data_IF_879374212349
#
_entry.id   IF_879374212349
#
_cell.length_a   1.000
_cell.length_b   1.000
_cell.length_c   1.000
_cell.angle_alpha   90.00
_cell.angle_beta   90.00
_cell.angle_gamma   90.00
#
_symmetry.space_group_name_H-M   'P 1'
#
loop_
_entity.id
_entity.type
_entity.pdbx_description
1 polymer ?
#
# COMPACT_ATOMS: atom_id res chain seq x y z
N UNK A 1 48.88 -21.23 -16.68
CA UNK A 1 48.01 -20.98 -17.62
C UNK A 1 46.41 -20.76 -17.39
N UNK A 2 45.89 -20.40 -16.35
CA UNK A 2 44.48 -19.37 -17.48
C UNK A 2 43.34 -20.11 -17.23
N UNK A 3 41.90 -19.53 -16.74
CA UNK A 3 41.49 -18.73 -16.74
C UNK A 3 40.31 -18.71 -15.56
N UNK A 4 39.98 -18.15 -14.41
CA UNK A 4 38.80 -17.89 -13.37
C UNK A 4 38.12 -16.69 -13.70
N UNK A 5 37.15 -16.47 -14.39
CA UNK A 5 36.76 -15.42 -15.11
C UNK A 5 35.51 -14.90 -13.76
N UNK A 6 35.85 -13.84 -13.04
CA UNK A 6 35.30 -13.62 -11.98
C UNK A 6 33.98 -12.32 -12.91
N UNK A 7 33.11 -12.04 -13.10
CA UNK A 7 32.14 -11.28 -13.99
C UNK A 7 31.78 -10.37 -12.71
N UNK A 8 32.39 -9.16 -12.31
CA UNK A 8 32.00 -8.02 -11.30
C UNK A 8 31.04 -7.19 -12.40
N UNK A 9 30.12 -6.68 -11.35
CA UNK A 9 28.83 -5.88 -12.20
C UNK A 9 29.26 -4.81 -11.52
N UNK A 10 29.71 -3.48 -12.72
CA UNK A 10 29.60 -2.24 -12.62
C UNK A 10 28.52 -1.50 -12.14
N UNK A 11 28.92 -0.60 -10.67
CA UNK A 11 27.98 -0.17 -9.55
C UNK A 11 27.90 1.53 -10.71
N UNK A 12 27.58 2.10 -10.91
CA UNK A 12 27.12 3.42 -11.44
C UNK A 12 26.64 4.22 -10.74
N UNK A 13 27.35 4.55 -9.16
CA UNK A 13 26.69 5.06 -8.46
C UNK A 13 28.06 6.45 -7.79
N UNK A 14 28.58 6.99 -8.90
CA UNK A 14 29.76 7.94 -8.27
C UNK A 14 29.88 8.77 -10.01
N UNK A 15 28.64 8.99 -10.41
CA UNK A 15 28.82 10.47 -11.51
C UNK A 15 27.44 11.39 -11.01
N UNK A 16 27.47 11.96 -9.81
CA UNK A 16 27.31 13.12 -9.68
C UNK A 16 28.47 14.15 -8.49
N UNK A 17 29.29 14.61 -8.67
CA UNK A 17 29.92 15.07 -7.65
C UNK A 17 30.24 16.79 -8.57
N UNK A 18 29.55 17.65 -7.58
CA UNK A 18 29.80 19.07 -7.60
C UNK A 18 28.50 19.37 -6.92
N UNK A 19 28.20 20.10 -5.60
CA UNK A 19 29.24 21.28 -5.32
C UNK A 19 29.06 21.60 -3.43
N UNK A 20 30.53 21.82 -3.15
CA UNK A 20 31.39 21.81 -1.92
C UNK A 20 30.24 23.24 -1.07
N UNK A 21 30.01 22.64 0.16
CA UNK A 21 30.67 24.03 1.16
C UNK A 21 30.49 22.85 2.52
N UNK A 22 31.72 23.31 3.20
CA UNK A 22 32.13 22.56 4.28
C UNK A 22 32.72 23.77 5.59
N UNK A 23 32.03 24.24 6.30
CA UNK A 23 33.26 25.02 7.47
C UNK A 23 32.83 24.07 8.50
N UNK A 24 34.62 24.35 8.84
CA UNK A 24 34.82 23.99 9.99
C UNK A 24 34.77 25.31 11.19
N UNK A 25 34.04 24.79 12.11
CA UNK A 25 34.80 25.60 13.38
C UNK A 25 34.81 24.65 14.68
N UNK A 26 35.79 24.43 15.03
CA UNK A 26 36.04 23.98 16.08
C UNK A 26 35.72 24.66 17.92
N UNK A 27 34.69 24.11 18.84
CA UNK A 27 34.97 24.36 19.72
C UNK A 27 34.50 25.83 20.96
N UNK A 28 32.93 24.97 21.43
CA UNK A 28 32.71 25.40 23.10
C UNK A 28 31.50 25.22 23.13
N UNK A 29 32.26 24.26 24.79
CA UNK A 29 31.07 23.34 25.77
C UNK A 29 30.14 24.60 25.77
N UNK A 30 28.62 24.96 25.53
CA UNK A 30 27.69 25.30 26.21
C UNK A 30 25.96 24.57 26.09
N UNK A 31 25.37 24.57 26.79
CA UNK A 31 24.15 23.07 27.76
C UNK A 31 23.03 23.55 26.03
N UNK A 32 23.68 21.93 25.32
CA UNK A 32 22.44 21.21 24.41
C UNK A 32 21.52 22.22 24.23
N UNK A 33 21.16 23.43 23.76
CA UNK A 33 20.29 23.84 22.68
C UNK A 33 19.69 23.08 21.60
N UNK A 34 18.75 22.04 21.66
CA UNK A 34 17.85 21.30 21.15
C UNK A 34 17.49 22.11 19.81
N UNK A 35 18.47 22.45 18.78
CA UNK A 35 18.33 22.78 17.31
C UNK A 35 19.08 22.25 16.33
N UNK A 36 18.03 20.93 16.13
CA UNK A 36 18.48 20.24 14.92
C UNK A 36 16.63 20.05 14.19
N UNK A 37 16.40 19.65 12.90
CA UNK A 37 15.16 18.67 12.44
C UNK A 37 14.40 18.15 12.79
N UNK A 38 13.77 17.72 13.86
CA UNK A 38 13.42 16.19 14.56
C UNK A 38 12.57 15.85 15.97
N UNK A 39 12.50 17.42 16.37
CA UNK A 39 11.52 17.14 17.97
C UNK A 39 11.13 18.24 18.10
N UNK A 40 9.84 18.37 17.28
CA UNK A 40 9.18 20.04 17.30
C UNK A 40 7.32 19.61 17.59
N UNK A 41 7.09 17.98 18.00
CA UNK A 41 5.65 17.66 18.27
C UNK A 41 5.35 18.41 19.89
N UNK A 42 4.15 18.97 19.40
CA UNK A 42 3.58 19.74 20.88
C UNK A 42 2.45 19.22 21.06
N UNK A 43 1.75 18.62 22.30
CA UNK A 43 1.11 18.44 22.35
C UNK A 43 0.07 19.34 23.48
N UNK A 44 -1.02 19.39 23.40
CA UNK A 44 -1.60 20.15 24.72
C UNK A 44 -2.97 18.99 25.12
N UNK A 45 -2.38 19.02 26.66
CA UNK A 45 -3.48 17.59 26.74
C UNK A 45 -4.70 18.46 27.39
N UNK A 46 -5.97 18.01 27.00
CA UNK A 46 -7.01 17.92 26.94
C UNK A 46 -7.44 19.30 25.83
N UNK A 47 -6.80 19.72 25.09
CA UNK A 47 -7.05 20.52 23.99
C UNK A 47 -7.13 20.28 22.90
N UNK A 48 -7.68 18.84 22.49
CA UNK A 48 -7.74 18.28 21.00
C UNK A 48 -7.86 19.63 19.88
N UNK A 49 -8.35 20.94 20.08
CA UNK A 49 -9.00 21.66 19.04
C UNK A 49 -7.38 22.84 18.59
N UNK A 50 -7.23 22.53 19.48
CA UNK A 50 -5.48 23.54 19.09
C UNK A 50 -4.83 22.75 17.96
N UNK A 51 -4.88 21.07 18.14
CA UNK A 51 -3.97 21.04 16.74
C UNK A 51 -5.01 21.13 15.69
N UNK A 52 -5.63 20.82 15.33
CA UNK A 52 -6.59 21.41 13.72
C UNK A 52 -6.39 22.05 13.18
N UNK A 53 -5.79 23.25 13.87
CA UNK A 53 -5.48 24.73 13.23
C UNK A 53 -4.21 24.48 12.66
N UNK A 54 -3.43 25.50 11.82
CA UNK A 54 -2.01 25.99 11.75
C UNK A 54 -1.85 27.09 12.65
N UNK A 55 -0.21 26.44 12.85
CA UNK A 55 0.59 25.70 13.14
C UNK A 55 0.56 24.28 13.10
N UNK A 56 -0.06 23.76 13.83
CA UNK A 56 -0.01 22.04 14.18
C UNK A 56 -0.43 20.87 12.91
N UNK A 57 -1.26 21.24 12.68
CA UNK A 57 -2.45 20.73 12.22
C UNK A 57 -2.30 18.76 11.77
N UNK A 58 -2.20 18.35 12.93
CA UNK A 58 -2.01 16.78 12.81
C UNK A 58 -3.16 16.08 12.31
N UNK A 59 -2.71 14.92 12.02
CA UNK A 59 -3.02 13.81 10.94
C UNK A 59 -4.46 13.23 12.00
N UNK A 60 -5.80 13.15 11.50
CA UNK A 60 -7.04 11.96 11.94
C UNK A 60 -6.33 10.62 12.38
N UNK A 61 -6.90 9.98 13.46
CA UNK A 61 -7.11 8.55 13.71
C UNK A 61 -7.38 7.59 13.24
N UNK A 62 -7.66 7.88 11.66
CA UNK A 62 -8.33 7.42 10.37
C UNK A 62 -6.89 6.18 10.31
N UNK A 63 -7.40 5.01 9.73
CA UNK A 63 -6.31 4.59 9.17
C UNK A 63 -7.00 3.55 7.77
N UNK A 64 -5.97 4.04 6.83
CA UNK A 64 -6.70 3.28 5.90
C UNK A 64 -5.15 2.03 4.82
N UNK A 65 -5.70 0.78 4.88
CA UNK A 65 -4.60 0.09 3.94
C UNK A 65 -5.58 -0.19 2.82
N UNK A 66 -6.36 0.58 2.26
CA UNK A 66 -6.66 0.52 0.72
C UNK A 66 -5.92 1.05 -0.59
N UNK A 67 -5.87 0.00 -1.41
CA UNK A 67 -4.85 0.67 -2.50
C UNK A 67 -4.97 2.41 -3.23
N UNK A 68 -7.00 2.15 -3.18
CA UNK A 68 -7.53 2.65 -4.03
C UNK A 68 -8.68 3.80 -3.61
N UNK A 69 -8.72 4.86 -4.08
CA UNK A 69 -9.87 6.02 -3.51
C UNK A 69 -11.32 5.31 -5.02
N UNK A 70 -12.27 6.03 -4.73
CA UNK A 70 -13.11 5.71 -5.67
C UNK A 70 -13.15 6.50 -7.12
N UNK A 71 -12.38 7.67 -7.02
CA UNK A 71 -11.74 8.60 -7.97
C UNK A 71 -10.31 7.63 -8.53
N UNK A 72 -9.79 7.56 -7.81
CA UNK A 72 -8.53 7.05 -8.13
C UNK A 72 -8.48 5.37 -9.03
N UNK A 73 -9.18 4.69 -8.33
CA UNK A 73 -9.40 3.26 -8.62
C UNK A 73 -9.43 2.90 -10.08
N UNK A 74 -9.98 3.31 -11.01
CA UNK A 74 -10.33 3.44 -12.34
C UNK A 74 -8.77 3.45 -13.15
N UNK A 75 -8.51 4.84 -13.28
CA UNK A 75 -7.18 5.45 -13.84
C UNK A 75 -6.12 4.27 -13.47
N UNK A 76 -5.62 4.07 -12.24
CA UNK A 76 -5.04 2.84 -11.32
C UNK A 76 -4.88 1.37 -11.75
N UNK A 77 -6.25 1.23 -11.69
CA UNK A 77 -6.28 -0.35 -12.08
C UNK A 77 -6.22 -0.98 -13.31
N UNK A 78 -6.59 0.38 -14.57
CA UNK A 78 -6.55 0.32 -15.79
C UNK A 78 -4.97 0.33 -16.02
N UNK A 79 -4.23 1.09 -15.75
CA UNK A 79 -2.58 1.29 -15.70
C UNK A 79 -2.17 0.12 -15.02
N UNK A 80 -2.06 -0.54 -14.07
CA UNK A 80 -1.80 -2.17 -13.48
C UNK A 80 -2.39 -3.08 -14.78
N UNK A 81 -2.99 -3.06 -14.93
CA UNK A 81 -3.90 -3.93 -16.12
C UNK A 81 -3.03 -3.95 -17.33
N UNK A 82 -2.43 -2.53 -17.74
CA UNK A 82 -1.79 -2.67 -19.10
C UNK A 82 -0.49 -2.44 -18.80
N UNK A 83 0.39 -2.61 -17.55
CA UNK A 83 1.61 -2.92 -17.50
C UNK A 83 1.96 -4.42 -17.73
N UNK A 84 0.78 -5.39 -17.97
CA UNK A 84 1.01 -6.58 -18.30
C UNK A 84 0.98 -6.76 -20.06
N UNK A 85 2.12 -7.55 -20.31
CA UNK A 85 2.45 -7.29 -21.43
C UNK A 85 1.50 -8.08 -22.43
N UNK A 86 0.97 -8.88 -22.69
CA UNK A 86 -0.32 -9.60 -23.06
C UNK A 86 -1.46 -8.75 -23.08
N UNK A 87 -1.29 -7.74 -22.41
CA UNK A 87 -2.90 -7.05 -22.12
C UNK A 87 -2.52 -5.32 -23.44
N UNK A 88 -1.35 -5.43 -23.50
CA UNK A 88 -0.97 -4.07 -24.20
C UNK A 88 -0.95 -4.83 -25.58
N UNK A 89 -0.41 -5.90 -25.48
CA UNK A 89 -0.57 -6.68 -27.12
C UNK A 89 -2.01 -6.69 -27.27
N UNK A 90 -3.09 -6.63 -27.13
CA UNK A 90 -4.04 -7.27 -27.43
C UNK A 90 -4.88 -5.16 -27.48
N UNK A 91 -4.24 -4.39 -26.58
CA UNK A 91 -4.74 -3.14 -26.98
C UNK A 91 -4.54 -2.80 -28.32
N UNK A 92 -3.36 -2.83 -28.49
CA UNK A 92 -2.94 -2.73 -30.02
C UNK A 92 -3.66 -3.72 -30.94
N UNK A 93 -3.62 -4.34 -31.00
CA UNK A 93 -4.33 -5.57 -31.44
C UNK A 93 -5.82 -4.83 -32.07
N UNK A 94 -6.70 -4.20 -30.79
CA UNK A 94 -7.75 -3.94 -30.71
C UNK A 94 -7.61 -2.23 -31.30
N UNK A 95 -7.00 -1.84 -31.61
CA UNK A 95 -6.73 -0.54 -31.66
C UNK A 95 -6.85 -0.32 -33.62
N UNK A 96 -5.49 -1.30 -33.66
CA UNK A 96 -5.28 -1.56 -35.53
C UNK A 96 -6.92 -2.13 -35.89
N UNK A 97 -7.48 -2.96 -35.28
CA UNK A 97 -9.03 -3.54 -35.65
C UNK A 97 -10.08 -2.52 -36.28
N UNK A 98 -9.71 -1.41 -35.55
CA UNK A 98 -10.33 -0.35 -35.90
C UNK A 98 -9.76 0.27 -37.49
N UNK A 99 -8.90 -0.01 -37.62
CA UNK A 99 -8.32 0.13 -39.11
C UNK A 99 -8.63 -0.97 -40.51
N UNK A 100 -9.05 -0.48 -41.76
CA UNK A 100 -9.34 -1.61 -42.85
C UNK A 100 -8.26 -2.90 -43.15
N UNK A 101 -7.21 -2.79 -42.49
CA UNK A 101 -5.71 -3.76 -42.37
C UNK A 101 -6.37 -5.36 -41.63
N UNK A 102 -7.46 -4.70 -40.57
CA UNK A 102 -7.71 -6.02 -39.97
C UNK A 102 -8.50 -6.93 -40.67
N UNK A 103 -8.08 -8.51 -40.10
CA UNK A 103 -8.94 -9.46 -40.80
C UNK A 103 -10.38 -10.00 -40.43
N UNK A 104 -10.30 -9.69 -38.96
CA UNK A 104 -11.63 -9.45 -38.19
C UNK A 104 -12.06 -8.55 -37.79
N UNK A 105 -13.53 -8.41 -37.57
CA UNK A 105 -14.34 -7.46 -37.40
C UNK A 105 -13.69 -6.68 -35.62
N UNK A 106 -13.87 -5.58 -35.65
CA UNK A 106 -12.80 -4.77 -34.69
C UNK A 106 -14.39 -5.23 -32.82
N UNK A 107 -15.17 -5.89 -33.19
CA UNK A 107 -15.95 -6.26 -31.76
C UNK A 107 -15.41 -7.35 -31.20
N UNK A 108 -14.88 -8.37 -32.81
CA UNK A 108 -14.32 -9.68 -31.99
C UNK A 108 -13.54 -9.37 -31.34
N UNK A 109 -12.69 -8.30 -31.82
CA UNK A 109 -11.22 -8.18 -30.98
C UNK A 109 -11.16 -7.33 -29.86
N UNK A 110 -12.01 -6.30 -29.37
CA UNK A 110 -12.20 -5.32 -28.39
C UNK A 110 -13.15 -6.18 -27.46
N UNK A 111 -14.39 -6.77 -27.65
CA UNK A 111 -14.79 -7.48 -26.99
C UNK A 111 -14.69 -8.74 -26.15
N UNK A 112 -13.66 -9.74 -26.55
CA UNK A 112 -12.36 -10.38 -25.08
C UNK A 112 -11.81 -9.80 -24.07
N UNK A 113 -11.12 -8.67 -24.90
CA UNK A 113 -10.22 -7.33 -24.12
C UNK A 113 -10.72 -6.67 -23.16
N UNK A 114 -12.10 -6.46 -23.45
CA UNK A 114 -12.59 -5.74 -22.34
C UNK A 114 -13.57 -6.68 -21.46
N UNK A 115 -14.06 -7.79 -21.94
CA UNK A 115 -14.58 -8.61 -20.70
C UNK A 115 -13.06 -9.35 -19.78
N UNK A 116 -12.30 -9.42 -20.06
CA UNK A 116 -10.99 -9.80 -19.46
C UNK A 116 -10.65 -8.76 -18.39
N UNK A 117 -10.04 -7.74 -19.02
CA UNK A 117 -9.85 -6.31 -18.21
C UNK A 117 -11.00 -6.24 -17.13
N UNK A 118 -12.29 -6.08 -17.74
CA UNK A 118 -13.32 -5.80 -16.74
C UNK A 118 -13.48 -6.81 -15.47
N UNK A 119 -13.46 -8.19 -15.48
CA UNK A 119 -13.02 -9.14 -14.95
C UNK A 119 -11.87 -8.91 -13.67
N UNK A 120 -10.67 -8.86 -14.26
CA UNK A 120 -10.00 -8.43 -13.00
C UNK A 120 -9.37 -7.72 -12.53
N UNK A 121 -10.48 -6.42 -13.25
CA UNK A 121 -10.88 -5.17 -12.47
C UNK A 121 -11.54 -5.16 -11.39
N UNK A 122 -13.14 -5.97 -11.78
CA UNK A 122 -14.24 -6.21 -10.93
C UNK A 122 -13.52 -6.98 -9.77
N UNK A 123 -12.48 -8.28 -9.94
CA UNK A 123 -12.15 -9.05 -8.44
C UNK A 123 -10.80 -7.94 -8.32
N UNK A 124 -10.09 -7.00 -8.28
CA UNK A 124 -9.28 -6.21 -7.84
C UNK A 124 -10.39 -5.41 -6.88
N UNK A 125 -11.30 -4.67 -7.39
CA UNK A 125 -12.85 -3.47 -6.69
C UNK A 125 -12.98 -4.75 -5.41
N UNK A 126 -13.18 -5.79 -5.77
CA UNK A 126 -13.88 -6.59 -4.30
C UNK A 126 -12.32 -7.30 -3.54
N UNK A 127 -11.40 -7.17 -3.63
CA UNK A 127 -10.19 -7.40 -2.97
C UNK A 127 -10.30 -6.06 -2.31
N UNK A 128 -10.41 -4.74 -2.39
CA UNK A 128 -9.79 -3.54 -1.90
C UNK A 128 -11.20 -3.50 -1.21
N UNK A 129 -12.57 -3.55 -1.68
CA UNK A 129 -13.12 -3.45 -0.44
C UNK A 129 -13.66 -4.42 0.68
N UNK A 130 -13.21 -5.61 0.26
CA UNK A 130 -12.95 -5.90 1.41
C UNK A 130 -11.79 -5.34 2.79
N UNK A 131 -10.61 -5.01 2.59
CA UNK A 131 -9.83 -4.23 2.77
C UNK A 131 -10.54 -2.90 3.84
N UNK A 132 -11.21 -2.05 3.00
CA UNK A 132 -11.62 -1.03 3.55
C UNK A 132 -13.22 -1.95 4.57
N UNK A 133 -13.84 -2.27 4.36
CA UNK A 133 -14.63 -3.15 5.41
C UNK A 133 -13.60 -3.17 7.08
N UNK A 134 -12.40 -3.98 6.74
CA UNK A 134 -11.89 -4.45 7.57
C UNK A 134 -11.08 -3.07 8.65
N UNK A 135 -10.95 -2.28 7.91
CA UNK A 135 -9.91 -0.58 8.03
C UNK A 135 -11.64 0.00 8.69
N UNK A 136 -12.77 -0.03 8.42
CA UNK A 136 -14.28 0.48 9.09
C UNK A 136 -14.10 0.11 10.24
N UNK A 137 -14.33 -1.54 10.42
CA UNK A 137 -14.36 -2.20 10.99
C UNK A 137 -13.42 -1.61 12.66
N UNK A 138 -12.13 -1.29 12.36
CA UNK A 138 -10.97 -1.07 13.45
C UNK A 138 -11.32 0.56 13.48
N UNK A 139 -12.00 1.17 12.86
CA UNK A 139 -11.86 2.41 12.86
C UNK A 139 -13.04 3.01 13.39
N UNK A 140 -14.13 2.16 13.62
CA UNK A 140 -15.51 2.00 14.04
C UNK A 140 -15.44 1.86 15.81
N UNK A 141 -13.99 1.42 16.11
CA UNK A 141 -14.13 1.01 17.27
C UNK A 141 -14.27 2.29 18.73
N UNK A 142 -14.25 1.84 19.54
CA UNK A 142 -15.10 2.92 20.43
C UNK A 142 -14.19 2.95 21.50
N UNK A 143 -13.50 4.23 22.15
CA UNK A 143 -12.90 4.28 23.30
C UNK A 143 -13.60 5.43 23.89
N UNK A 144 -13.24 5.62 25.63
CA UNK A 144 -13.91 6.20 26.79
C UNK A 144 -13.05 7.48 26.60
N UNK A 145 -13.49 8.98 26.60
CA UNK A 145 -12.72 10.17 25.59
C UNK A 145 -13.28 11.26 26.91
N UNK A 146 -12.25 12.04 27.39
CA UNK A 146 -12.76 12.98 28.55
C UNK A 146 -13.65 14.17 27.55
N UNK A 147 -14.48 14.15 28.01
CA UNK A 147 -15.53 15.34 27.52
C UNK A 147 -15.25 16.85 27.80
N UNK A 148 -14.91 16.59 28.51
CA UNK A 148 -15.41 18.12 30.00
C UNK A 148 -15.53 17.61 31.24
N UNK A 149 -15.76 18.49 32.64
CA UNK A 149 -15.61 18.56 33.56
C UNK A 149 -15.94 17.02 34.24
N UNK A 150 -15.03 16.33 33.78
CA UNK A 150 -14.71 14.90 34.69
C UNK A 150 -15.46 13.78 34.00
N UNK A 151 -16.12 13.95 32.71
CA UNK A 151 -16.93 13.21 32.55
C UNK A 151 -16.42 12.32 31.24
N UNK A 152 -16.65 11.35 30.97
CA UNK A 152 -15.83 10.08 29.65
C UNK A 152 -17.08 9.78 29.14
N UNK A 153 -16.72 9.90 27.86
CA UNK A 153 -18.32 9.49 26.65
C UNK A 153 -17.48 8.64 25.82
N UNK A 154 -18.03 7.58 25.04
CA UNK A 154 -17.26 7.01 24.21
C UNK A 154 -16.99 7.62 22.59
N UNK A 155 -16.30 7.97 22.33
CA UNK A 155 -15.77 8.13 20.59
C UNK A 155 -14.97 7.24 19.85
N UNK A 156 -15.85 7.58 18.71
CA UNK A 156 -15.27 6.52 17.81
C UNK A 156 -13.84 6.45 17.46
N UNK A 157 -13.27 5.63 17.27
CA UNK A 157 -11.14 5.40 17.05
C UNK A 157 -11.22 6.41 15.90
N UNK A 158 -11.66 6.03 14.68
CA UNK A 158 -11.57 7.28 13.61
C UNK A 158 -11.52 8.77 14.03
N UNK A 159 -12.38 9.17 15.26
CA UNK A 159 -12.61 10.36 15.32
C UNK A 159 -11.66 11.00 16.46
N UNK A 160 -10.84 10.15 17.42
CA UNK A 160 -9.86 10.96 18.10
C UNK A 160 -8.64 11.64 17.63
N UNK A 161 -8.42 12.37 18.11
CA UNK A 161 -7.60 13.77 18.30
C UNK A 161 -6.14 13.50 19.19
N UNK A 162 -5.05 14.29 18.33
CA UNK A 162 -3.65 14.74 19.58
C UNK A 162 -4.77 15.39 21.09
N UNK A 163 -4.24 15.29 21.71
CA UNK A 163 -4.36 15.81 23.31
C UNK A 163 -5.92 15.12 23.76
N UNK A 164 -6.46 14.62 23.35
CA UNK A 164 -7.87 13.39 23.95
C UNK A 164 -7.11 12.87 25.09
N UNK A 165 -7.82 13.28 26.15
CA UNK A 165 -7.43 12.01 27.28
C UNK A 165 -8.47 11.24 27.17
N UNK A 166 -7.77 9.67 27.23
CA UNK A 166 -8.36 8.54 26.81
C UNK A 166 -8.39 7.59 27.94
N UNK A 167 -9.68 6.81 28.35
CA UNK A 167 -9.58 5.54 29.75
C UNK A 167 -9.82 4.40 28.74
N UNK A 168 -8.64 3.88 29.46
CA UNK A 168 -8.81 2.02 28.41
C UNK A 168 -9.18 1.21 29.80
N UNK A 169 -9.71 0.45 29.47
CA UNK A 169 -9.95 -1.04 30.39
C UNK A 169 -9.48 -1.78 30.01
N UNK A 170 -9.50 -3.12 30.89
CA UNK A 170 -8.72 -4.00 30.88
C UNK A 170 -9.03 -4.86 29.83
N UNK A 171 -8.23 -5.70 29.16
CA UNK A 171 -8.31 -6.42 27.78
C UNK A 171 -8.88 -5.43 26.62
N UNK A 172 -8.47 -4.40 26.66
CA UNK A 172 -9.07 -3.63 25.39
C UNK A 172 -7.62 -3.03 24.72
N UNK A 173 -7.51 -2.78 23.15
CA UNK A 173 -6.64 -2.09 22.86
C UNK A 173 -5.96 -0.83 23.03
N UNK A 174 -5.09 -0.57 22.76
CA UNK A 174 -5.09 0.84 22.65
C UNK A 174 -5.43 1.66 21.19
N UNK A 175 -6.40 3.15 21.32
CA UNK A 175 -6.83 3.11 20.27
C UNK A 175 -5.60 4.20 19.31
N UNK A 176 -4.55 4.55 20.10
CA UNK A 176 -3.54 5.86 19.49
C UNK A 176 -2.21 5.18 20.41
N UNK A 177 -1.18 5.83 19.64
CA UNK A 177 -0.14 6.19 21.06
C UNK A 177 -0.30 7.08 21.71
N UNK A 178 0.15 6.63 23.18
CA UNK A 178 -0.39 7.29 24.29
C UNK A 178 0.62 7.83 25.28
N UNK A 179 0.49 8.86 26.21
CA UNK A 179 1.25 8.99 27.37
C UNK A 179 0.59 8.63 28.26
N UNK A 180 0.70 7.59 29.03
CA UNK A 180 0.63 6.99 30.41
C UNK A 180 0.58 8.25 31.39
N UNK A 181 -0.45 8.52 31.50
CA UNK A 181 -1.16 9.41 33.20
C UNK A 181 -1.24 8.74 34.34
N UNK A 182 -1.99 7.79 34.44
CA UNK A 182 -2.50 7.28 35.68
C UNK A 182 -3.08 5.74 35.24
N UNK A 183 -2.89 4.75 36.37
CA UNK A 183 -3.26 3.27 36.44
C UNK A 183 -4.41 3.28 37.63
N UNK A 184 -4.72 2.19 36.93
CA UNK A 184 -5.62 1.68 38.57
C UNK A 184 -4.93 1.12 39.81
N UNK A 185 -3.40 1.00 39.36
CA UNK A 185 -2.60 0.67 40.42
C UNK A 185 -1.70 1.97 41.01
N UNK A 186 -1.99 2.13 42.64
CA UNK A 186 -1.15 3.28 43.42
C UNK A 186 -0.32 3.63 42.92
N UNK A 187 0.78 2.58 42.38
CA UNK A 187 2.30 2.92 41.88
C UNK A 187 2.07 3.52 40.66
N UNK A 188 1.00 3.67 39.75
CA UNK A 188 0.84 4.16 38.53
C UNK A 188 1.18 3.29 37.23
N UNK A 189 1.73 1.71 37.59
CA UNK A 189 1.84 0.82 36.85
C UNK A 189 1.07 0.10 36.13
N UNK A 190 1.15 -0.44 34.72
CA UNK A 190 0.28 -1.26 33.97
C UNK A 190 1.03 -2.41 33.17
N UNK A 191 0.56 -3.16 32.93
CA UNK A 191 0.94 -4.52 31.94
C UNK A 191 0.40 -4.34 30.80
N UNK A 192 1.20 -4.64 29.68
CA UNK A 192 1.04 -4.49 28.20
C UNK A 192 1.59 -5.43 27.53
N UNK A 193 0.74 -6.22 26.33
CA UNK A 193 1.08 -7.26 25.37
C UNK A 193 1.44 -6.65 24.28
N UNK A 194 2.31 -6.90 23.74
CA UNK A 194 3.26 -6.44 22.41
C UNK A 194 3.18 -7.41 21.32
N UNK A 195 2.02 -8.71 21.79
CA UNK A 195 2.45 -9.56 20.51
C UNK A 195 2.10 -9.13 19.14
N UNK A 196 1.13 -8.32 19.09
CA UNK A 196 0.75 -7.91 17.66
C UNK A 196 1.73 -6.97 16.66
N UNK A 197 2.76 -6.22 17.67
CA UNK A 197 4.16 -5.47 17.15
C UNK A 197 5.27 -6.73 17.11
N UNK A 198 5.44 -7.12 17.82
CA UNK A 198 7.23 -8.01 18.27
C UNK A 198 7.16 -9.46 17.82
N UNK A 199 5.81 -9.59 18.39
CA UNK A 199 5.36 -11.35 18.70
C UNK A 199 5.80 -11.34 20.22
N UNK A 200 6.69 -10.86 21.11
CA UNK A 200 6.82 -10.79 22.33
C UNK A 200 5.87 -11.47 23.10
N UNK A 201 5.56 -12.35 24.21
CA UNK A 201 4.45 -12.89 24.69
C UNK A 201 4.73 -12.48 26.13
N UNK A 202 5.85 -12.12 26.72
CA UNK A 202 6.03 -11.45 28.16
C UNK A 202 5.13 -10.10 27.91
N UNK A 203 4.65 -9.98 28.75
CA UNK A 203 4.19 -8.59 29.60
C UNK A 203 4.67 -7.50 29.75
N UNK A 204 4.82 -6.89 29.38
CA UNK A 204 5.99 -5.49 29.36
C UNK A 204 5.07 -4.67 30.65
N UNK A 205 6.32 -4.19 31.40
CA UNK A 205 5.76 -3.18 32.78
C UNK A 205 6.04 -1.95 32.10
N UNK A 206 4.85 -0.97 32.00
CA UNK A 206 4.67 0.57 32.12
C UNK A 206 4.74 1.33 33.23
N UNK A 207 5.14 2.38 33.39
CA UNK A 207 5.02 3.03 34.31
C UNK A 207 4.69 4.64 34.31
N UNK A 208 3.67 5.10 34.86
CA UNK A 208 3.56 6.74 34.90
C UNK A 208 4.34 7.87 35.95
N UNK A 209 4.42 9.01 35.41
CA UNK A 209 5.07 9.54 36.02
C UNK A 209 5.01 9.84 37.59
N UNK A 210 5.79 10.18 38.44
CA UNK A 210 5.09 10.31 39.94
C UNK A 210 4.21 11.73 39.67
N UNK A 211 4.16 12.14 39.44
CA UNK A 211 3.23 13.81 39.61
C UNK A 211 2.16 13.51 38.80
N UNK A 212 1.84 12.32 37.94
CA UNK A 212 0.59 12.44 37.42
C UNK A 212 -0.14 11.16 38.24
N UNK A 213 0.44 10.45 38.89
CA UNK A 213 -0.36 9.37 39.92
C UNK A 213 -1.64 9.86 40.56
N UNK A 214 -1.28 11.41 40.96
CA UNK A 214 -2.87 11.84 41.96
C UNK A 214 -4.34 11.93 41.32
N UNK A 215 -3.69 11.59 39.80
CA UNK A 215 -4.95 12.13 38.59
C UNK A 215 -5.93 10.76 38.55
N UNK A 216 -6.46 10.44 40.12
CA UNK A 216 -7.19 9.06 40.01
C UNK A 216 -8.52 9.18 39.93
N UNK A 217 -9.71 8.42 39.54
CA UNK A 217 -10.93 8.27 38.60
C UNK A 217 -11.35 9.48 37.48
N UNK A 218 -12.08 9.33 37.23
CA UNK A 218 -13.05 10.32 36.27
C UNK A 218 -12.64 11.63 36.20
N UNK A 219 -13.32 12.22 37.33
CA UNK A 219 -13.23 13.51 38.24
C UNK A 219 -11.88 14.17 38.12
N UNK A 220 -10.63 13.54 38.12
CA UNK A 220 -9.27 13.67 38.39
C UNK A 220 -9.00 14.61 37.41
N UNK A 221 -9.75 14.83 36.29
CA UNK A 221 -9.47 14.86 34.89
C UNK A 221 -10.27 15.94 34.20
N UNK A 222 -10.90 16.65 35.17
CA UNK A 222 -12.10 18.19 34.96
C UNK A 222 -11.17 19.30 34.81
N UNK A 223 -9.85 19.54 35.51
CA UNK A 223 -8.98 20.92 35.32
C UNK A 223 -7.52 20.56 34.68
N UNK A 224 -7.65 19.10 34.61
CA UNK A 224 -5.99 18.55 34.01
C UNK A 224 -5.75 19.07 32.97
N UNK A 225 -4.48 20.17 32.49
CA UNK A 225 -3.98 20.43 31.79
C UNK A 225 -2.46 20.35 31.55
N UNK A 226 -2.10 20.77 30.38
CA UNK A 226 -0.33 20.08 30.29
C UNK A 226 0.28 20.32 29.00
N UNK A 227 1.39 20.50 28.89
CA UNK A 227 1.74 20.22 27.82
C UNK A 227 2.75 19.36 27.45
N UNK A 228 3.40 18.88 26.44
CA UNK A 228 4.05 17.53 25.85
C UNK A 228 4.60 18.00 25.04
N UNK A 229 6.12 18.10 24.92
CA UNK A 229 6.91 18.47 23.95
C UNK A 229 7.72 16.89 23.68
N UNK A 230 7.38 16.23 22.11
CA UNK A 230 8.29 15.49 22.07
C UNK A 230 8.75 15.28 20.28
N UNK A 231 9.74 14.20 19.94
CA UNK A 231 10.39 13.65 19.13
C UNK A 231 9.00 13.74 17.79
N UNK A 232 9.34 14.03 16.27
CA UNK A 232 8.91 13.39 15.45
C UNK A 232 7.48 12.00 15.39
N UNK A 233 7.02 11.75 14.68
CA UNK A 233 6.69 10.48 14.37
C UNK A 233 7.76 9.82 13.60
N UNK A 234 8.30 8.68 14.37
CA UNK A 234 8.74 7.70 13.64
C UNK A 234 8.98 6.18 13.54
N UNK A 235 9.60 5.23 12.87
CA UNK A 235 8.98 3.85 12.77
C UNK A 235 9.97 3.11 14.38
N UNK A 236 10.43 3.97 14.88
CA UNK A 236 11.51 2.95 16.12
C UNK A 236 10.96 3.32 17.04
N UNK A 237 10.20 1.69 17.32
CA UNK A 237 9.16 0.95 18.40
C UNK A 237 10.16 1.17 19.58
N UNK A 238 11.49 1.23 20.22
CA UNK A 238 12.19 1.33 20.76
C UNK A 238 12.61 2.33 21.78
N UNK A 239 12.55 3.47 20.86
CA UNK A 239 12.96 4.81 21.34
C UNK A 239 11.63 5.49 21.54
N UNK A 240 11.95 6.77 22.48
CA UNK A 240 10.85 7.81 22.72
C UNK A 240 11.58 8.48 23.45
N UNK A 241 11.64 10.00 22.89
CA UNK A 241 12.27 11.32 23.83
C UNK A 241 11.44 12.26 23.63
N UNK A 242 11.26 12.71 24.91
CA UNK A 242 10.27 13.88 25.39
C UNK A 242 10.05 14.88 26.20
N UNK A 243 9.09 15.74 26.52
CA UNK A 243 9.09 15.88 28.09
C UNK A 243 7.89 16.38 28.59
N UNK A 244 7.26 16.19 29.48
CA UNK A 244 5.89 16.41 29.77
C UNK A 244 6.30 17.91 30.85
N UNK A 245 5.53 19.17 30.38
CA UNK A 245 5.73 20.17 30.78
C UNK A 245 3.88 20.37 31.72
N UNK A 246 4.21 20.02 33.56
CA UNK A 246 3.26 20.14 34.24
C UNK A 246 3.59 20.86 35.80
N UNK A 247 2.37 21.40 35.54
CA UNK A 247 2.64 22.40 36.93
C UNK A 247 3.84 23.22 37.08
N UNK A 248 4.23 23.97 35.44
CA UNK A 248 5.17 24.95 35.69
C UNK A 248 6.69 23.78 35.74
N UNK A 249 6.49 22.79 35.95
CA UNK A 249 7.72 21.83 35.82
C UNK A 249 8.30 21.21 35.15
N UNK A 250 9.42 20.51 34.36
CA UNK A 250 9.73 19.25 32.96
C UNK A 250 9.92 18.25 33.41
N UNK A 251 9.76 17.03 33.24
CA UNK A 251 9.30 16.10 33.26
C UNK A 251 9.87 15.26 32.44
N UNK A 252 11.27 14.63 32.17
CA UNK A 252 11.78 13.85 30.92
C UNK A 252 10.23 12.62 31.02
N UNK A 253 10.25 12.53 29.25
CA UNK A 253 9.60 11.02 28.77
C UNK A 253 10.33 10.09 28.22
N UNK A 254 10.51 8.92 28.57
CA UNK A 254 11.35 7.60 27.89
C UNK A 254 10.17 6.96 27.65
N UNK A 255 10.52 5.81 26.96
CA UNK A 255 9.68 4.30 26.15
C UNK A 255 8.59 3.83 27.35
N UNK A 256 9.33 3.82 28.45
CA UNK A 256 8.07 2.93 29.67
C UNK A 256 7.01 4.47 30.43
N UNK A 257 6.53 5.29 29.68
CA UNK A 257 5.48 6.10 29.77
C UNK A 257 4.59 5.89 28.76
N UNK A 258 4.88 5.03 27.55
CA UNK A 258 4.37 5.27 26.40
C UNK A 258 3.38 3.83 25.81
N UNK A 259 2.51 4.25 25.63
CA UNK A 259 1.44 3.03 25.50
C UNK A 259 1.59 2.81 23.99
N UNK A 260 1.74 2.12 22.93
CA UNK A 260 1.65 1.94 21.67
C UNK A 260 0.56 1.71 20.84
N UNK A 261 -0.14 1.71 20.10
CA UNK A 261 -1.16 1.16 19.32
C UNK A 261 -1.50 -0.29 19.01
N UNK A 262 -2.67 -0.50 19.46
CA UNK A 262 -2.57 -1.97 19.13
C UNK A 262 -2.01 -2.82 19.73
N UNK A 263 -1.09 -2.56 20.80
CA UNK A 263 -1.06 -3.37 22.23
C UNK A 263 -2.03 -3.60 23.21
N UNK A 264 -1.70 -4.45 23.89
CA UNK A 264 -3.25 -5.07 24.70
C UNK A 264 -3.13 -4.53 25.96
N UNK A 265 -4.31 -3.64 27.03
CA UNK A 265 -4.00 -3.72 28.72
C UNK A 265 -4.10 -5.39 28.92
N UNK A 266 -3.74 -5.73 29.88
CA UNK A 266 -3.22 -6.80 30.76
C UNK A 266 -3.53 -6.56 32.08
N UNK A 267 -3.89 -7.86 32.77
CA UNK A 267 -3.33 -7.51 34.25
C UNK A 267 -3.04 -5.93 35.15
N UNK A 268 -4.69 -5.24 34.51
CA UNK A 268 -4.93 -3.82 35.29
C UNK A 268 -6.11 -3.05 34.70
N UNK A 269 -7.31 -2.76 35.57
CA UNK A 269 -8.18 -2.54 35.55
C UNK A 269 -8.80 -1.59 34.31
N UNK A 270 -8.04 -0.08 34.49
CA UNK A 270 -8.08 0.63 33.67
C UNK A 270 -6.92 1.35 33.63
N UNK A 271 -6.27 2.65 32.91
CA UNK A 271 -5.57 3.62 32.72
C UNK A 271 -6.20 4.22 32.21
N UNK A 272 -5.71 5.29 32.43
CA UNK A 272 -5.81 6.92 31.85
C UNK A 272 -4.10 7.43 30.98
N UNK A 273 -4.20 8.21 29.43
CA UNK A 273 -3.76 8.17 29.15
C UNK A 273 -3.90 9.69 27.98
N UNK A 274 -2.95 10.08 27.27
CA UNK A 274 -3.04 11.49 26.30
C UNK A 274 -2.57 10.94 24.94
N UNK A 275 -3.48 11.16 24.35
CA UNK A 275 -3.11 10.52 23.07
C UNK A 275 -1.59 11.55 22.53
N UNK A 276 -0.76 10.84 22.12
CA UNK A 276 0.11 11.85 21.20
C UNK A 276 0.12 11.95 19.63
N UNK A 277 0.54 10.35 18.98
CA UNK A 277 0.24 10.13 17.98
C UNK A 277 -1.27 9.48 17.31
N UNK A 278 -1.79 9.92 15.92
CA UNK A 278 -2.28 9.86 15.81
C UNK A 278 -2.50 8.53 14.61
N UNK A 279 -3.35 7.73 14.05
CA UNK A 279 -3.47 7.22 12.94
C UNK A 279 -2.24 6.77 11.83
N UNK A 280 -1.78 7.50 10.99
CA UNK A 280 -0.18 7.06 10.38
C UNK A 280 1.20 8.22 10.63
N UNK A 281 0.82 8.83 11.77
CA UNK A 281 1.86 9.08 12.46
C UNK A 281 2.18 7.92 14.09
N UNK A 282 1.06 7.14 14.18
CA UNK A 282 1.83 6.23 15.00
C UNK A 282 2.80 5.08 14.57
N UNK A 283 4.03 4.87 15.71
CA UNK A 283 4.67 3.81 15.19
C UNK A 283 4.39 3.03 14.74
N UNK A 284 3.22 2.20 14.85
CA UNK A 284 2.84 0.96 14.28
C UNK A 284 2.44 1.50 12.91
N UNK A 285 1.97 2.55 12.61
CA UNK A 285 1.76 2.89 10.65
C UNK A 285 3.20 3.35 10.24
N UNK A 286 3.74 3.86 11.08
CA UNK A 286 5.31 4.11 10.76
C UNK A 286 5.86 3.18 9.97
N UNK A 287 5.36 1.33 10.66
CA UNK A 287 6.11 0.47 10.42
C UNK A 287 5.37 -0.25 9.38
N UNK A 288 4.51 0.35 8.67
CA UNK A 288 3.46 -0.15 8.38
C UNK A 288 3.84 0.02 6.89
N UNK A 289 4.12 -1.47 5.97
CA UNK A 289 4.64 -1.44 4.65
C UNK A 289 3.16 -0.69 3.67
N UNK A 290 3.40 0.37 2.85
CA UNK A 290 2.17 -0.01 2.12
C UNK A 290 2.08 -1.09 1.42
N UNK A 291 0.81 -1.46 0.88
CA UNK A 291 0.25 -2.64 0.51
C UNK A 291 0.64 -2.87 -1.09
N UNK A 292 1.83 -3.78 -1.61
CA UNK A 292 2.70 -4.16 -2.29
C UNK A 292 1.53 -4.65 -3.88
N UNK A 293 1.97 -4.08 -5.16
CA UNK A 293 1.04 -4.74 -5.96
C UNK A 293 1.86 -6.43 -6.10
N UNK A 294 1.37 -7.26 -4.95
CA UNK A 294 1.80 -8.58 -5.51
C UNK A 294 1.99 -9.67 -6.91
N UNK A 295 2.73 -10.14 -7.41
CA UNK A 295 3.06 -10.75 -8.93
C UNK A 295 3.36 -12.24 -8.07
N UNK A 296 2.77 -13.18 -8.87
CA UNK A 296 3.11 -14.92 -8.66
C UNK A 296 4.35 -15.26 -9.07
N UNK A 297 4.62 -15.94 -9.19
CA UNK A 297 5.79 -16.37 -9.82
C UNK A 297 5.84 -17.03 -11.07
N UNK A 298 4.08 -17.75 -10.83
CA UNK A 298 3.59 -18.47 -12.06
C UNK A 298 3.27 -17.45 -13.07
N UNK A 299 2.78 -15.82 -12.74
CA UNK A 299 2.64 -14.90 -13.46
C UNK A 299 4.04 -14.31 -14.15
N UNK A 300 4.85 -14.27 -13.23
CA UNK A 300 6.46 -13.93 -13.48
C UNK A 300 6.76 -15.47 -15.14
N UNK A 301 6.83 -16.44 -14.69
CA UNK A 301 6.85 -17.42 -15.96
C UNK A 301 6.07 -17.49 -16.83
N UNK A 302 4.94 -16.95 -16.81
CA UNK A 302 3.86 -16.60 -18.14
C UNK A 302 4.27 -15.43 -18.77
N UNK A 303 4.45 -14.54 -18.01
CA UNK A 303 5.05 -13.94 -18.80
C UNK A 303 6.20 -14.61 -20.00
N UNK A 304 7.85 -14.84 -19.66
CA UNK A 304 8.54 -15.26 -20.13
C UNK A 304 7.96 -16.15 -21.48
N UNK A 305 6.82 -16.91 -21.37
CA UNK A 305 5.73 -17.73 -22.33
C UNK A 305 5.99 -16.99 -22.88
N UNK A 306 4.74 -16.15 -23.17
CA UNK A 306 3.85 -14.74 -23.54
C UNK A 306 5.20 -14.28 -24.52
N UNK A 307 6.30 -13.93 -24.27
CA UNK A 307 7.68 -12.96 -24.80
C UNK A 307 7.68 -14.19 -25.92
N UNK A 308 7.87 -15.35 -25.90
CA UNK A 308 8.19 -16.33 -26.57
C UNK A 308 7.07 -16.52 -28.09
N UNK A 309 6.10 -16.65 -27.16
CA UNK A 309 5.03 -17.17 -28.17
C UNK A 309 5.01 -15.85 -29.19
N UNK A 310 5.32 -14.38 -28.73
CA UNK A 310 5.28 -12.80 -29.58
C UNK A 310 6.39 -12.96 -30.44
N UNK A 311 7.75 -13.77 -29.96
CA UNK A 311 9.07 -13.84 -31.18
C UNK A 311 8.37 -14.83 -32.14
N UNK A 312 7.74 -16.17 -32.13
CA UNK A 312 7.80 -16.72 -32.51
C UNK A 312 6.41 -16.00 -33.79
N UNK A 313 5.60 -15.43 -33.23
CA UNK A 313 4.41 -14.93 -33.91
C UNK A 313 4.76 -14.26 -34.85
N UNK A 314 5.61 -13.04 -34.16
CA UNK A 314 6.58 -12.09 -35.30
C UNK A 314 7.07 -12.81 -36.24
N UNK A 315 8.06 -14.08 -36.23
CA UNK A 315 9.12 -14.42 -37.29
C UNK A 315 7.99 -14.98 -38.14
N UNK A 316 6.90 -16.08 -37.90
CA UNK A 316 5.71 -16.62 -38.69
C UNK A 316 5.15 -15.16 -39.46
N UNK A 317 4.93 -14.18 -38.78
CA UNK A 317 4.53 -13.27 -39.85
C UNK A 317 5.54 -12.05 -40.73
N UNK A 318 6.38 -12.21 -40.25
CA UNK A 318 7.80 -11.36 -41.05
C UNK A 318 7.82 -12.66 -42.42
N UNK A 319 8.28 -13.67 -41.94
CA UNK A 319 7.93 -15.03 -43.07
C UNK A 319 6.65 -15.08 -44.13
N UNK A 320 5.70 -14.86 -43.98
CA UNK A 320 4.36 -14.52 -44.52
C UNK A 320 4.12 -13.12 -45.30
N UNK A 321 4.40 -11.67 -44.46
CA UNK A 321 4.74 -10.88 -45.05
C UNK A 321 5.46 -10.65 -46.59
N UNK A 322 7.02 -11.38 -46.56
CA UNK A 322 8.06 -11.12 -47.30
C UNK A 322 7.64 -12.09 -48.51
N UNK A 323 6.91 -13.57 -47.91
CA UNK A 323 6.58 -14.35 -48.92
C UNK A 323 5.35 -13.49 -49.97
N UNK A 324 4.19 -12.99 -49.26
CA UNK A 324 3.36 -12.00 -49.55
C UNK A 324 4.00 -10.88 -50.83
N UNK A 325 4.96 -10.15 -50.23
CA UNK A 325 5.18 -8.75 -51.02
C UNK A 325 6.31 -9.34 -52.49
N UNK A 326 6.51 -10.67 -51.94
CA UNK A 326 7.51 -11.13 -53.72
C UNK A 326 6.06 -11.52 -54.26
N UNK A 327 4.80 -12.29 -53.96
CA UNK A 327 4.34 -13.06 -54.63
C UNK A 327 3.27 -11.35 -55.37
N UNK A 328 3.30 -10.54 -54.69
CA UNK A 328 2.29 -8.76 -55.33
C UNK A 328 2.95 -8.48 -56.05
N UNK A 329 4.53 -8.62 -55.86
CA UNK A 329 5.46 -7.98 -57.06
C UNK A 329 5.29 -9.12 -58.73
N UNK A 330 5.70 -10.39 -58.30
CA UNK A 330 5.68 -11.14 -59.69
C UNK A 330 4.96 -11.85 -59.97
N UNK A 331 3.57 -12.42 -59.08
CA UNK A 331 2.69 -13.36 -59.94
C UNK A 331 1.39 -12.09 -59.62
N UNK A 332 1.12 -11.80 -59.07
CA UNK A 332 0.01 -11.15 -59.26
C UNK A 332 -0.80 -10.26 -60.17
N UNK A 333 0.58 -9.79 -61.36
CA UNK A 333 0.48 -9.01 -62.62
C UNK A 333 -0.50 -9.83 -63.72
N UNK A 334 0.15 -11.41 -62.97
CA UNK A 334 -1.05 -12.49 -64.30
C UNK A 334 -2.31 -12.97 -63.90
N UNK A 335 -2.88 -12.54 -62.88
CA UNK A 335 -3.76 -13.00 -62.13
C UNK A 335 -4.78 -12.05 -63.08
N UNK A 336 -5.70 -12.71 -63.86
CA UNK A 336 -6.85 -12.30 -64.78
C UNK A 336 -8.44 -12.02 -63.97
N UNK A 337 -8.61 -12.69 -62.66
CA UNK A 337 -9.49 -12.59 -61.86
C UNK A 337 -9.81 -11.98 -60.82
N UNK A 338 -8.52 -11.92 -60.12
CA UNK A 338 -8.08 -11.43 -58.89
C UNK A 338 -7.71 -9.81 -58.88
N UNK A 339 -7.12 -9.33 -59.71
CA UNK A 339 -6.40 -7.74 -59.86
C UNK A 339 -7.67 -7.54 -58.45
N UNK A 340 -7.04 -6.66 -57.62
CA UNK A 340 -7.63 -5.41 -56.84
C UNK A 340 -7.88 -4.28 -57.50
N UNK A 341 -9.27 -3.71 -56.88
CA UNK A 341 -9.82 -2.30 -56.85
C UNK A 341 -8.77 -1.42 -57.36
N UNK A 342 -8.72 -0.75 -58.38
CA UNK A 342 -7.79 0.26 -58.17
C UNK A 342 -7.08 1.40 -57.07
N UNK A 343 -7.83 1.13 -56.10
CA UNK A 343 -7.63 2.41 -54.89
C UNK A 343 -7.19 1.68 -53.80
N UNK A 344 -7.13 0.50 -53.88
CA UNK A 344 -6.86 -0.17 -52.76
C UNK A 344 -5.37 -0.17 -52.19
N UNK A 345 -5.06 0.58 -51.08
CA UNK A 345 -3.08 0.46 -50.72
C UNK A 345 -2.77 -0.43 -50.22
N UNK A 346 -3.85 -1.44 -50.22
CA UNK A 346 -3.06 -3.23 -49.27
C UNK A 346 -2.69 -3.82 -50.25
N UNK A 347 -2.83 -3.38 -51.55
CA UNK A 347 -2.77 -4.52 -52.63
C UNK A 347 -2.22 -4.04 -53.21
N UNK A 348 -1.14 -3.11 -53.60
CA UNK A 348 -0.19 -2.50 -54.57
C UNK A 348 0.82 -3.27 -55.58
N UNK A 349 0.53 -3.55 -56.69
CA UNK A 349 2.18 -4.49 -57.05
C UNK A 349 2.77 -3.07 -57.25
N UNK A 350 2.89 -1.75 -57.41
CA UNK A 350 3.67 -1.07 -57.61
C UNK A 350 4.83 -0.69 -57.02
N UNK A 351 4.13 -0.87 -55.41
CA UNK A 351 4.53 -0.64 -54.47
C UNK A 351 4.28 -2.04 -53.05
N UNK A 352 5.28 -3.23 -53.62
CA UNK A 352 5.38 -4.54 -52.86
C UNK A 352 5.97 -4.13 -51.46
N UNK A 353 6.94 -3.32 -51.58
CA UNK A 353 7.22 -3.35 -49.85
C UNK A 353 5.89 -2.87 -48.81
N UNK A 354 5.33 -1.74 -49.16
CA UNK A 354 4.56 -1.20 -48.33
C UNK A 354 2.92 -2.02 -48.43
N UNK A 355 2.95 -3.14 -49.23
CA UNK A 355 1.84 -3.95 -49.50
C UNK A 355 2.16 -5.06 -48.64
N UNK A 356 3.83 -5.42 -48.61
CA UNK A 356 4.26 -6.09 -47.54
C UNK A 356 4.24 -5.65 -46.11
N UNK A 357 4.49 -4.60 -45.77
CA UNK A 357 4.21 -3.60 -44.89
C UNK A 357 2.38 -4.03 -43.72
N UNK A 358 1.84 -3.50 -44.73
CA UNK A 358 0.09 -3.89 -44.23
C UNK A 358 -0.56 -5.33 -43.93
N UNK A 359 0.26 -6.15 -45.01
CA UNK A 359 -0.02 -7.59 -44.58
C UNK A 359 1.13 -8.23 -43.58
N UNK A 360 1.81 -7.58 -43.04
CA UNK A 360 2.48 -7.90 -41.70
C UNK A 360 1.97 -7.40 -40.32
N UNK A 361 1.18 -6.76 -41.02
CA UNK A 361 0.00 -6.03 -39.75
C UNK A 361 -1.14 -7.03 -39.75
N UNK A 362 -1.69 -7.25 -40.72
CA UNK A 362 -2.65 -8.09 -41.21
C UNK A 362 -2.39 -9.80 -40.31
N UNK A 363 -1.33 -9.80 -40.76
CA UNK A 363 -0.61 -11.16 -40.72
C UNK A 363 -0.60 -11.41 -38.88
N UNK A 364 0.01 -10.51 -38.07
CA UNK A 364 0.09 -10.21 -36.67
C UNK A 364 -1.61 -10.43 -35.39
N UNK A 365 -2.39 -9.64 -36.54
CA UNK A 365 -3.46 -9.96 -35.97
C UNK A 365 -4.14 -11.33 -36.36
N UNK A 366 -4.03 -11.61 -37.75
CA UNK A 366 -4.12 -13.01 -37.69
C UNK A 366 -4.05 -14.22 -37.15
N UNK A 367 -2.79 -14.15 -36.89
CA UNK A 367 -2.09 -15.49 -35.75
C UNK A 367 -1.98 -14.98 -34.39
N UNK A 368 -2.76 -13.92 -34.37
CA UNK A 368 -2.42 -13.57 -32.79
C UNK A 368 -3.02 -14.53 -31.44
N UNK A 369 -4.13 -15.27 -32.06
CA UNK A 369 -4.59 -16.65 -31.42
C UNK A 369 -3.61 -17.51 -30.95
N UNK A 370 -2.51 -17.38 -31.37
CA UNK A 370 -1.37 -17.75 -30.57
C UNK A 370 -1.25 -17.37 -29.34
N UNK A 371 -1.26 -16.46 -28.72
CA UNK A 371 -1.15 -16.01 -27.53
C UNK A 371 -3.14 -15.89 -27.21
N UNK A 372 -2.93 -17.22 -25.96
CA UNK A 372 -4.44 -17.28 -25.39
C UNK A 372 -5.11 -16.15 -24.36
N UNK A 373 -5.55 -15.00 -24.83
CA UNK A 373 -6.25 -13.85 -24.03
C UNK A 373 -7.12 -14.59 -22.73
N UNK A 374 -7.20 -15.92 -23.14
CA UNK A 374 -8.40 -16.57 -21.72
C UNK A 374 -7.21 -16.93 -20.12
N UNK A 375 -5.81 -17.34 -20.91
CA UNK A 375 -5.07 -17.76 -19.74
C UNK A 375 -4.68 -16.97 -18.97
N UNK A 376 -4.53 -15.38 -18.64
CA UNK A 376 -4.83 -14.92 -17.35
C UNK A 376 -6.25 -14.33 -16.67
N UNK A 377 -7.07 -14.72 -17.14
CA UNK A 377 -8.86 -15.18 -16.82
C UNK A 377 -8.61 -16.45 -15.99
N UNK A 378 -8.16 -17.80 -16.40
CA UNK A 378 -8.46 -18.56 -16.14
C UNK A 378 -7.34 -19.21 -15.18
N UNK A 379 -6.09 -18.20 -15.14
CA UNK A 379 -5.37 -18.32 -13.91
C UNK A 379 -5.52 -17.72 -12.28
N UNK A 380 -6.32 -16.42 -12.86
CA UNK A 380 -7.29 -15.46 -11.87
C UNK A 380 -8.04 -16.10 -11.51
N UNK A 381 -8.99 -16.63 -12.31
CA UNK A 381 -10.34 -17.63 -11.44
C UNK A 381 -9.92 -18.67 -10.68
N UNK A 382 -8.96 -19.62 -11.05
CA UNK A 382 -8.17 -20.42 -10.58
C UNK A 382 -8.15 -20.29 -9.21
N UNK A 383 -7.11 -18.99 -8.85
CA UNK A 383 -6.58 -18.38 -8.34
C UNK A 383 -7.91 -18.28 -6.59
N UNK A 384 -8.77 -17.69 -7.02
CA UNK A 384 -9.87 -17.21 -6.42
C UNK A 384 -10.74 -18.24 -5.62
N UNK A 385 -10.70 -19.19 -6.65
CA UNK A 385 -11.33 -20.72 -6.10
C UNK A 385 -10.29 -21.65 -5.75
N UNK A 386 -9.37 -21.77 -5.38
CA UNK A 386 -8.16 -22.17 -4.29
C UNK A 386 -8.28 -21.10 -3.05
N UNK A 387 -8.18 -19.88 -3.07
CA UNK A 387 -8.40 -19.02 -1.87
C UNK A 387 -9.76 -19.80 -1.02
N UNK A 388 -10.63 -19.62 -2.10
CA UNK A 388 -12.15 -19.99 -1.42
C UNK A 388 -12.09 -21.40 -0.79
N UNK A 389 -11.51 -22.28 -1.06
CA UNK A 389 -11.22 -23.80 -0.51
C UNK A 389 -10.30 -23.55 0.64
N UNK A 390 -9.00 -23.04 0.43
CA UNK A 390 -8.21 -22.76 1.69
C UNK A 390 -9.19 -22.12 2.99
N UNK A 391 -10.19 -21.45 2.55
CA UNK A 391 -10.94 -21.14 3.32
C UNK A 391 -12.09 -21.72 4.11
N UNK A 392 -12.76 -22.43 3.06
CA UNK A 392 -13.32 -23.59 4.00
C UNK A 392 -13.08 -25.15 4.37
N UNK A 393 -11.87 -24.65 4.71
CA UNK A 393 -10.73 -26.13 5.21
C UNK A 393 -11.09 -25.89 6.60
N UNK A 394 -11.83 -27.13 7.36
CA UNK A 394 -11.88 -27.38 8.55
C UNK A 394 -10.75 -27.91 9.35
N UNK A 395 -9.69 -28.21 8.97
CA UNK A 395 -8.57 -28.34 9.09
C UNK A 395 -7.45 -27.51 9.69
N UNK A 396 -8.03 -26.34 8.95
CA UNK A 396 -7.06 -24.96 9.28
C UNK A 396 -8.09 -23.89 10.03
N UNK A 397 -9.11 -24.34 10.47
CA UNK A 397 -10.10 -23.61 11.47
C UNK A 397 -9.75 -24.00 13.54
N UNK A 398 -9.40 -23.07 13.97
CA UNK A 398 -8.83 -23.05 15.07
C UNK A 398 -10.60 -23.11 16.25
N UNK A 399 -10.59 -23.82 16.69
CA UNK A 399 -11.62 -24.51 17.86
C UNK A 399 -12.01 -23.00 18.57
N UNK A 400 -10.76 -22.88 19.32
CA UNK A 400 -9.95 -22.31 20.69
C UNK A 400 -10.57 -20.70 20.22
N UNK A 401 -10.56 -20.09 19.26
CA UNK A 401 -11.04 -18.49 19.00
C UNK A 401 -12.10 -18.71 18.05
N UNK A 402 -12.08 -19.64 17.67
CA UNK A 402 -13.59 -19.67 15.99
C UNK A 402 -12.92 -18.97 15.15
N UNK A 403 -11.92 -19.11 14.31
CA UNK A 403 -11.79 -18.31 13.52
C UNK A 403 -11.06 -19.36 12.27
N UNK A 404 -12.01 -19.34 11.05
CA UNK A 404 -11.31 -20.15 10.01
C UNK A 404 -10.01 -19.42 9.60
N UNK A 405 -9.23 -20.14 8.61
CA UNK A 405 -8.45 -19.64 7.80
C UNK A 405 -8.73 -18.59 6.74
N UNK A 406 -8.04 -17.63 6.97
CA UNK A 406 -8.43 -16.49 5.84
C UNK A 406 -7.10 -15.98 5.11
N UNK A 407 -7.24 -16.28 3.58
CA UNK A 407 -6.37 -16.33 2.36
C UNK A 407 -7.10 -15.24 2.07
N UNK A 408 -6.08 -14.19 1.59
CA UNK A 408 -6.14 -12.31 1.89
C UNK A 408 -5.36 -11.88 0.60
#
# INVERSE_FOLDING_TARGET
>A
MARGRIRARIRRSHLYTFACIRAQDAELEEPHQFEGPGYSRIVYCNEPRRHEKKPLNYCTNYISTTKYNIITFLPKAIFEQFRRVANLYFLLAAILSLTDVAPFSALSMIAPLAFVVGLSMAKEALEDWRRFIQDMKVNMRKAKVHKGNGVFGHKPWMKLRVGDVVKVEKDQFFPADLLLLSSSYEDGICYVETMNLDGETNLKVKRALEVTLPLEGDTGFKDFTGKIKCEDPNPNLYTFVGNLEYDRQIYPLDLSQILLRDSKLRNTTYVYGVVIFTGHDSKVMQNATKSPSKRSRIEKQMDKIIYVLFSLLVLISLISSIGFAVKTQFQMPEWWYLQPFVDSKLYDPTQPALSGLFHLVTALILYGYLIPISLYVSIEVVKVLQAMFINQDIHMYDEETGTPAQAR
#
